data_IF_200352340429
#
_entry.id   IF_200352340429
#
_cell.length_a   1.000
_cell.length_b   1.000
_cell.length_c   1.000
_cell.angle_alpha   90.00
_cell.angle_beta   90.00
_cell.angle_gamma   90.00
#
_symmetry.space_group_name_H-M   'P 1'
#
loop_
_entity.id
_entity.type
_entity.pdbx_description
1 polymer ?
#
# COMPACT_ATOMS: atom_id res chain seq x y z
N UNK A 1 -12.13 -0.84 39.24
CA UNK A 1 -11.77 -2.30 39.61
C UNK A 1 -10.56 -2.47 38.61
N UNK A 2 -9.06 -2.42 39.11
CA UNK A 2 -8.26 -2.58 38.03
C UNK A 2 -8.28 -4.24 37.47
N UNK A 3 -8.71 -3.96 36.21
CA UNK A 3 -9.34 -5.45 35.50
C UNK A 3 -7.88 -6.32 35.58
N UNK A 4 -7.03 -5.74 35.45
CA UNK A 4 -5.00 -6.22 35.41
C UNK A 4 -5.69 -7.63 36.38
N UNK A 5 -5.91 -7.43 37.97
CA UNK A 5 -6.24 -8.36 39.11
C UNK A 5 -6.83 -9.89 38.89
N UNK A 6 -7.93 -9.58 37.53
CA UNK A 6 -8.95 -10.29 37.24
C UNK A 6 -8.22 -11.12 35.94
N UNK A 7 -7.51 -11.77 35.88
CA UNK A 7 -6.77 -12.15 34.84
C UNK A 7 -6.56 -14.02 35.10
N UNK A 8 -7.12 -14.70 34.75
CA UNK A 8 -6.32 -16.03 35.36
C UNK A 8 -4.82 -16.06 34.31
N UNK A 9 -4.07 -16.70 35.28
CA UNK A 9 -2.80 -17.21 34.64
C UNK A 9 -2.85 -17.94 33.01
N UNK A 10 -3.71 -18.92 33.35
CA UNK A 10 -4.44 -19.81 32.23
C UNK A 10 -4.81 -18.84 30.34
N UNK A 11 -4.91 -17.87 30.95
CA UNK A 11 -5.35 -16.78 29.85
C UNK A 11 -4.35 -16.69 28.97
N UNK A 12 -2.97 -16.64 29.68
CA UNK A 12 -1.61 -16.21 28.69
C UNK A 12 -1.14 -17.61 27.55
N UNK A 13 -2.00 -18.32 28.09
CA UNK A 13 -1.89 -19.94 27.23
C UNK A 13 -1.89 -19.49 25.77
N UNK A 14 -2.92 -18.87 25.58
CA UNK A 14 -3.67 -18.70 24.17
C UNK A 14 -1.88 -18.29 22.55
N UNK A 15 -1.15 -17.19 23.42
CA UNK A 15 -0.18 -16.99 22.71
C UNK A 15 1.03 -18.10 22.87
N UNK A 16 1.10 -19.33 23.92
CA UNK A 16 1.76 -20.71 23.21
C UNK A 16 1.42 -21.74 22.43
N UNK A 17 -0.25 -21.39 22.39
CA UNK A 17 -0.71 -22.43 21.51
C UNK A 17 -0.36 -22.99 20.35
N UNK A 18 -0.13 -23.95 20.06
CA UNK A 18 0.16 -24.73 18.75
C UNK A 18 -0.86 -23.94 17.37
N UNK A 19 -2.35 -24.04 17.98
CA UNK A 19 -3.54 -23.76 17.28
C UNK A 19 -3.86 -22.48 17.56
N UNK A 20 -3.00 -21.38 18.08
CA UNK A 20 -2.97 -19.89 18.43
C UNK A 20 -4.02 -19.19 17.34
N UNK A 21 -3.31 -19.05 16.11
CA UNK A 21 -4.24 -18.20 15.17
C UNK A 21 -5.71 -18.44 14.97
N UNK A 22 -6.25 -20.03 15.13
CA UNK A 22 -7.45 -20.49 14.83
C UNK A 22 -7.93 -20.20 16.13
N UNK A 23 -7.94 -19.84 17.65
CA UNK A 23 -8.32 -19.81 18.60
C UNK A 23 -8.34 -18.25 18.39
N UNK A 24 -7.86 -17.34 18.20
CA UNK A 24 -7.90 -15.55 17.64
C UNK A 24 -8.70 -15.70 16.58
N UNK A 25 -8.80 -16.35 15.50
CA UNK A 25 -10.48 -16.26 14.67
C UNK A 25 -11.55 -16.83 15.52
N UNK A 26 -11.38 -17.59 16.07
CA UNK A 26 -12.61 -18.41 16.65
C UNK A 26 -13.11 -17.06 17.52
N UNK A 27 -12.00 -16.17 18.49
CA UNK A 27 -12.72 -15.34 19.74
C UNK A 27 -13.52 -14.29 18.44
N UNK A 28 -12.96 -14.29 17.32
CA UNK A 28 -12.77 -12.64 16.27
C UNK A 28 -14.81 -12.88 16.00
N UNK A 29 -14.71 -14.72 15.85
CA UNK A 29 -16.32 -14.81 15.27
C UNK A 29 -17.14 -14.46 16.07
N UNK A 30 -16.86 -15.06 17.58
CA UNK A 30 -17.73 -14.96 18.69
C UNK A 30 -17.89 -13.58 18.92
N UNK A 31 -16.66 -12.92 18.74
CA UNK A 31 -17.03 -11.00 18.84
C UNK A 31 -17.88 -10.47 18.15
N UNK A 32 -18.43 -10.91 17.24
CA UNK A 32 -19.10 -10.52 15.66
C UNK A 32 -20.66 -10.77 16.54
N UNK A 33 -20.74 -11.85 16.91
CA UNK A 33 -22.06 -12.25 16.92
C UNK A 33 -22.70 -12.16 18.29
N UNK A 34 -21.27 -11.54 18.84
CA UNK A 34 -22.09 -11.06 20.23
C UNK A 34 -22.14 -9.46 20.50
N UNK A 35 -21.49 -8.46 19.22
CA UNK A 35 -22.71 -6.84 19.22
C UNK A 35 -23.67 -7.15 18.18
N UNK A 36 -24.20 -8.52 17.93
CA UNK A 36 -26.03 -8.55 17.75
C UNK A 36 -26.41 -9.01 18.45
N UNK A 37 -25.99 -9.32 19.75
CA UNK A 37 -27.04 -10.19 20.69
C UNK A 37 -27.09 -9.02 21.69
N UNK A 38 -27.96 -9.34 22.60
CA UNK A 38 -28.58 -8.50 23.79
C UNK A 38 -28.12 -8.45 24.98
N UNK A 39 -26.95 -9.77 25.29
CA UNK A 39 -25.96 -9.72 26.72
C UNK A 39 -25.90 -10.91 26.72
N UNK A 40 -25.94 -11.92 26.03
CA UNK A 40 -25.57 -13.47 25.85
C UNK A 40 -25.79 -14.40 24.87
N UNK A 41 -24.49 -15.01 24.61
CA UNK A 41 -24.54 -16.03 23.70
C UNK A 41 -24.98 -17.23 23.87
N UNK A 42 -26.36 -17.99 23.63
CA UNK A 42 -26.74 -19.41 24.02
C UNK A 42 -25.11 -20.41 23.31
N UNK A 43 -25.02 -21.38 24.37
CA UNK A 43 -23.73 -22.54 23.76
C UNK A 43 -23.85 -23.04 22.43
N UNK A 44 -25.16 -23.43 22.29
CA UNK A 44 -25.55 -23.78 20.64
C UNK A 44 -25.34 -22.98 19.91
N UNK A 45 -25.10 -21.29 19.92
CA UNK A 45 -25.41 -20.37 18.93
C UNK A 45 -24.01 -20.76 18.56
N UNK A 46 -23.00 -20.54 19.77
CA UNK A 46 -21.48 -20.27 19.45
C UNK A 46 -20.88 -21.43 18.80
N UNK A 47 -21.37 -22.58 19.08
CA UNK A 47 -21.15 -23.57 18.40
C UNK A 47 -20.81 -24.05 17.31
N UNK A 48 -22.34 -22.97 17.19
CA UNK A 48 -23.02 -23.07 15.00
C UNK A 48 -22.22 -22.02 14.38
N UNK A 49 -21.60 -20.64 14.83
CA UNK A 49 -20.70 -20.25 14.44
C UNK A 49 -19.43 -20.73 14.08
N UNK A 50 -18.95 -21.23 15.67
CA UNK A 50 -17.55 -22.43 15.38
C UNK A 50 -17.70 -23.22 14.06
N UNK A 51 -18.64 -24.02 13.65
CA UNK A 51 -18.82 -25.53 12.98
C UNK A 51 -18.96 -24.16 11.79
N UNK A 52 -19.75 -23.33 11.60
CA UNK A 52 -19.49 -22.52 10.20
C UNK A 52 -18.33 -22.14 9.77
N UNK A 53 -17.54 -22.07 10.74
CA UNK A 53 -15.94 -21.21 10.39
C UNK A 53 -15.30 -22.42 10.11
N UNK A 54 -15.17 -23.29 11.31
CA UNK A 54 -14.42 -24.57 10.71
C UNK A 54 -15.07 -25.04 9.02
N UNK A 55 -16.30 -25.29 8.62
CA UNK A 55 -16.00 -25.46 7.45
C UNK A 55 -15.93 -24.52 6.62
N UNK A 56 -15.66 -23.75 6.91
CA UNK A 56 -15.66 -22.19 5.49
C UNK A 56 -13.74 -22.68 5.36
N UNK A 57 -13.09 -22.48 6.62
CA UNK A 57 -11.64 -22.97 6.65
C UNK A 57 -10.92 -24.43 6.39
N UNK A 58 -11.75 -25.45 6.73
CA UNK A 58 -11.18 -26.37 6.57
C UNK A 58 -10.14 -26.60 7.97
N UNK A 59 -10.16 -26.22 8.81
CA UNK A 59 -9.42 -26.37 10.09
C UNK A 59 -9.24 -27.43 10.01
N UNK A 60 -7.97 -28.18 10.75
CA UNK A 60 -6.90 -29.45 11.20
C UNK A 60 -6.91 -28.86 12.49
N UNK A 61 -7.15 -29.12 13.98
CA UNK A 61 -6.53 -29.13 15.13
C UNK A 61 -5.37 -29.89 15.44
N UNK A 62 -4.47 -29.07 16.04
CA UNK A 62 -2.80 -30.08 16.66
C UNK A 62 -3.62 -30.28 17.68
N UNK A 63 -3.27 -31.57 18.35
CA UNK A 63 -3.33 -31.99 19.92
C UNK A 63 -2.84 -31.16 21.02
N UNK A 64 -3.46 -30.31 22.05
CA UNK A 64 -2.83 -29.80 22.54
C UNK A 64 -2.52 -30.69 23.90
N UNK A 65 -1.29 -30.04 24.46
CA UNK A 65 -0.56 -30.61 25.74
C UNK A 65 -1.44 -31.05 27.14
N UNK A 66 -2.47 -29.89 27.22
CA UNK A 66 -3.31 -29.80 28.21
C UNK A 66 -4.74 -31.06 27.36
N UNK A 67 -4.88 -31.48 26.25
CA UNK A 67 -6.18 -32.34 26.14
C UNK A 67 -6.38 -33.74 26.42
N UNK A 68 -7.41 -34.14 27.31
CA UNK A 68 -7.70 -35.59 27.23
C UNK A 68 -7.79 -36.61 26.23
N UNK A 69 -7.78 -37.81 25.91
CA UNK A 69 -8.30 -39.21 24.99
C UNK A 69 -9.24 -38.51 24.63
N UNK A 70 -11.03 -38.40 25.74
CA UNK A 70 -11.62 -37.63 25.36
C UNK A 70 -11.97 -36.52 24.40
N UNK A 71 -11.60 -35.35 25.06
CA UNK A 71 -11.64 -34.45 24.15
C UNK A 71 -11.48 -34.38 22.81
N UNK A 72 -10.40 -35.16 22.23
CA UNK A 72 -10.30 -35.33 20.81
C UNK A 72 -11.27 -36.54 20.09
N UNK A 73 -12.55 -36.98 20.77
CA UNK A 73 -13.72 -37.76 19.98
C UNK A 73 -14.81 -36.33 19.62
N UNK A 74 -14.93 -34.96 20.69
CA UNK A 74 -15.00 -33.79 20.64
C UNK A 74 -15.17 -33.48 18.63
N UNK A 75 -16.14 -32.68 18.55
CA UNK A 75 -16.24 -31.95 17.21
C UNK A 75 -14.82 -30.78 17.53
N UNK A 76 -14.65 -30.52 16.03
CA UNK A 76 -13.27 -28.99 16.59
C UNK A 76 -14.03 -27.75 16.88
N UNK A 77 -15.49 -27.90 16.84
CA UNK A 77 -15.70 -26.18 17.20
C UNK A 77 -16.21 -26.65 19.07
N UNK A 78 -16.69 -28.07 19.28
CA UNK A 78 -16.95 -28.17 20.85
C UNK A 78 -15.30 -27.94 21.43
N UNK A 79 -14.16 -28.16 20.97
CA UNK A 79 -12.61 -28.29 21.35
C UNK A 79 -12.42 -26.92 21.54
N UNK A 80 -12.39 -26.31 20.58
CA UNK A 80 -11.88 -24.77 20.46
C UNK A 80 -13.37 -24.30 21.46
N UNK A 81 -14.20 -23.58 21.75
CA UNK A 81 -15.34 -23.98 22.88
C UNK A 81 -14.73 -24.03 24.26
N UNK A 82 -15.16 -25.13 24.67
CA UNK A 82 -14.44 -25.89 25.69
C UNK A 82 -13.02 -25.48 26.11
N UNK A 83 -11.52 -25.35 25.23
CA UNK A 83 -10.65 -24.53 25.30
C UNK A 83 -10.61 -23.08 25.63
N UNK A 84 -11.46 -22.62 24.86
CA UNK A 84 -11.21 -20.96 25.15
C UNK A 84 -11.81 -20.67 26.56
N UNK A 85 -13.15 -21.66 27.26
CA UNK A 85 -14.10 -21.60 28.65
C UNK A 85 -12.58 -21.89 29.54
N UNK A 86 -11.78 -23.39 29.38
CA UNK A 86 -10.73 -23.67 30.51
C UNK A 86 -10.07 -22.53 30.52
N UNK A 87 -9.67 -22.10 29.07
CA UNK A 87 -8.17 -20.65 29.81
C UNK A 87 -9.36 -19.38 30.13
N UNK A 88 -10.29 -19.28 30.16
CA UNK A 88 -10.67 -17.71 30.26
C UNK A 88 -10.89 -16.72 29.77
N UNK A 89 -10.68 -17.18 28.28
CA UNK A 89 -11.30 -16.11 27.35
C UNK A 89 -12.87 -15.71 27.45
N UNK A 90 -13.50 -16.65 27.79
CA UNK A 90 -14.76 -17.26 27.69
C UNK A 90 -15.16 -17.35 28.95
N UNK A 91 -16.46 -17.23 29.45
CA UNK A 91 -17.15 -17.67 30.71
C UNK A 91 -18.59 -18.17 30.71
N UNK A 92 -18.79 -18.92 30.84
CA UNK A 92 -19.48 -19.86 30.90
C UNK A 92 -21.05 -19.63 32.33
N UNK A 93 -21.90 -18.87 32.18
CA UNK A 93 -23.42 -19.00 33.17
C UNK A 93 -24.26 -19.55 32.62
N UNK A 94 -24.71 -20.57 33.68
CA UNK A 94 -25.94 -21.26 33.94
C UNK A 94 -27.14 -20.23 33.86
N UNK A 95 -28.23 -20.19 33.41
CA UNK A 95 -29.14 -20.02 33.85
C UNK A 95 -30.04 -20.54 34.02
N UNK A 96 -30.34 -21.15 35.37
CA UNK A 96 -31.35 -21.89 35.93
C UNK A 96 -32.74 -22.04 35.91
N UNK A 97 -33.17 -21.19 35.54
CA UNK A 97 -34.13 -20.83 35.21
C UNK A 97 -34.51 -20.93 33.91
N UNK A 98 -34.11 -20.96 32.96
CA UNK A 98 -34.14 -20.97 31.13
C UNK A 98 -33.60 -22.58 31.29
N UNK A 99 -32.79 -23.07 31.66
CA UNK A 99 -32.02 -24.14 31.45
C UNK A 99 -30.97 -24.33 30.36
N UNK A 100 -30.55 -23.26 30.05
CA UNK A 100 -29.62 -22.90 29.03
C UNK A 100 -28.33 -22.00 29.53
N UNK A 101 -27.34 -22.90 29.00
CA UNK A 101 -26.32 -22.56 29.13
C UNK A 101 -25.77 -21.59 28.04
N UNK A 102 -25.46 -19.89 28.69
CA UNK A 102 -25.03 -18.87 27.92
C UNK A 102 -23.53 -18.58 28.32
N UNK A 103 -22.93 -18.36 26.95
CA UNK A 103 -21.61 -17.58 27.00
C UNK A 103 -21.16 -16.14 27.00
N UNK A 104 -20.23 -15.65 27.69
CA UNK A 104 -20.24 -14.15 27.82
C UNK A 104 -18.64 -14.09 28.11
N UNK A 105 -18.37 -12.68 27.33
CA UNK A 105 -17.09 -12.40 26.90
C UNK A 105 -16.47 -11.70 28.40
N UNK A 106 -15.70 -11.75 28.69
CA UNK A 106 -15.39 -11.28 30.17
C UNK A 106 -14.16 -9.62 29.77
N UNK A 107 -14.57 -8.40 30.48
CA UNK A 107 -14.42 -7.24 30.05
C UNK A 107 -12.16 -7.31 30.22
N UNK A 108 -11.93 -8.30 31.00
CA UNK A 108 -10.27 -8.09 30.11
C UNK A 108 -10.28 -9.14 28.64
N UNK A 109 -11.24 -10.08 28.22
CA UNK A 109 -11.10 -10.63 27.21
C UNK A 109 -11.19 -9.75 26.04
N UNK A 110 -12.16 -8.73 26.44
CA UNK A 110 -12.87 -8.20 25.69
C UNK A 110 -11.96 -6.66 24.97
N UNK A 111 -11.34 -6.27 25.90
CA UNK A 111 -10.29 -5.47 25.49
C UNK A 111 -8.85 -6.38 24.44
N UNK A 112 -8.54 -7.34 24.92
CA UNK A 112 -7.34 -8.10 24.06
C UNK A 112 -8.52 -8.29 22.48
N UNK A 113 -9.55 -8.30 22.57
CA UNK A 113 -10.03 -9.25 21.18
C UNK A 113 -10.21 -7.56 20.72
N UNK A 114 -10.98 -6.60 21.03
CA UNK A 114 -11.25 -5.44 20.55
C UNK A 114 -9.23 -5.02 19.98
N UNK A 115 -8.43 -5.57 20.27
CA UNK A 115 -6.75 -5.48 19.81
C UNK A 115 -6.57 -6.46 18.74
N UNK A 116 -7.24 -7.42 19.08
CA UNK A 116 -6.87 -8.52 17.96
C UNK A 116 -7.80 -7.84 16.67
N UNK A 117 -9.62 -7.80 16.88
CA UNK A 117 -9.88 -6.92 15.58
C UNK A 117 -9.34 -5.99 14.95
N UNK A 118 -8.20 -4.99 15.75
CA UNK A 118 -7.52 -3.76 14.88
C UNK A 118 -6.18 -4.64 14.57
N UNK A 119 -5.96 -5.47 14.79
CA UNK A 119 -4.47 -6.07 13.99
C UNK A 119 -5.08 -6.34 12.58
N UNK A 120 -6.37 -6.85 12.62
CA UNK A 120 -7.17 -7.65 11.67
C UNK A 120 -7.57 -6.89 10.72
N UNK A 121 -8.24 -5.81 11.58
CA UNK A 121 -8.83 -4.92 10.41
C UNK A 121 -7.88 -4.27 9.80
N UNK A 122 -8.03 -3.83 8.18
CA UNK A 122 -7.12 -3.19 7.79
C UNK A 122 -7.96 -1.59 7.96
N UNK A 123 -7.05 -0.54 8.84
CA UNK A 123 -7.81 0.40 9.28
C UNK A 123 -7.86 1.06 7.65
N UNK A 124 -8.49 1.18 7.06
CA UNK A 124 -8.55 1.65 5.55
C UNK A 124 -9.39 3.10 5.20
N UNK A 125 -9.84 3.58 6.68
CA UNK A 125 -10.98 4.59 6.70
C UNK A 125 -11.09 5.03 7.97
N UNK A 126 -10.32 5.36 9.22
CA UNK A 126 -10.19 6.07 10.09
C UNK A 126 -9.61 7.17 9.91
N UNK A 127 -8.86 7.77 9.17
CA UNK A 127 -8.16 9.63 8.95
C UNK A 127 -9.40 10.41 8.09
N UNK A 128 -10.07 10.21 7.11
CA UNK A 128 -11.08 11.05 6.89
C UNK A 128 -12.10 11.35 7.65
N UNK A 129 -12.25 10.29 8.44
CA UNK A 129 -13.53 9.97 9.77
C UNK A 129 -12.85 11.19 10.62
N UNK A 130 -11.54 10.84 11.19
CA UNK A 130 -11.19 12.09 12.08
C UNK A 130 -11.07 13.75 11.79
N UNK A 131 -10.74 13.49 10.75
CA UNK A 131 -10.85 15.36 10.25
C UNK A 131 -12.25 16.11 9.93
N UNK A 132 -13.33 15.02 9.56
CA UNK A 132 -14.52 15.77 9.87
C UNK A 132 -14.96 15.71 10.93
N UNK A 133 -14.67 14.81 11.86
CA UNK A 133 -15.41 14.63 13.21
C UNK A 133 -14.70 15.84 14.08
N UNK A 134 -13.50 16.15 13.91
CA UNK A 134 -12.63 17.80 14.22
C UNK A 134 -13.65 18.71 14.24
N UNK A 135 -13.60 18.91 13.07
CA UNK A 135 -14.54 19.87 12.15
C UNK A 135 -16.25 20.22 12.89
N UNK A 136 -16.87 19.02 12.84
CA UNK A 136 -17.83 18.91 13.13
C UNK A 136 -18.03 19.12 14.86
N UNK A 137 -17.36 18.34 15.54
CA UNK A 137 -17.32 18.76 16.98
C UNK A 137 -16.57 19.95 17.55
N UNK A 138 -15.95 20.81 16.88
CA UNK A 138 -16.01 22.50 16.74
C UNK A 138 -16.95 23.59 16.73
N UNK A 139 -17.29 22.83 15.27
CA UNK A 139 -18.24 23.78 14.91
C UNK A 139 -19.93 23.46 15.44
N UNK A 140 -19.77 22.02 16.21
CA UNK A 140 -21.25 21.77 17.58
C UNK A 140 -20.50 23.04 18.72
N UNK A 141 -19.32 22.67 19.08
CA UNK A 141 -18.75 23.46 20.03
C UNK A 141 -19.34 24.77 20.39
N UNK A 142 -19.10 25.80 19.26
CA UNK A 142 -19.58 26.75 19.18
C UNK A 142 -20.68 27.28 18.95
N UNK A 143 -21.86 26.39 18.22
CA UNK A 143 -22.85 27.06 17.98
C UNK A 143 -24.06 26.13 18.64
N UNK A 144 -23.72 25.65 19.37
CA UNK A 144 -24.92 24.76 20.88
C UNK A 144 -24.61 24.96 21.74
N UNK A 145 -25.15 26.25 22.52
CA UNK A 145 -24.84 26.38 23.96
C UNK A 145 -25.23 25.51 25.23
N UNK A 146 -26.01 23.60 25.26
CA UNK A 146 -25.67 23.13 25.91
C UNK A 146 -24.09 22.03 26.27
N UNK A 147 -23.71 22.54 25.70
CA UNK A 147 -21.86 21.67 25.07
C UNK A 147 -21.08 21.93 26.24
N UNK A 148 -20.54 20.70 26.54
CA UNK A 148 -19.55 20.12 27.22
C UNK A 148 -18.17 20.28 26.91
N UNK A 149 -16.85 20.96 27.96
CA UNK A 149 -15.44 20.69 27.57
C UNK A 149 -14.94 19.79 26.98
N UNK A 150 -15.55 18.20 27.50
CA UNK A 150 -15.71 17.02 26.85
C UNK A 150 -15.54 16.77 25.10
N UNK A 151 -15.96 18.03 24.89
CA UNK A 151 -16.31 18.02 22.85
C UNK A 151 -14.57 18.46 22.62
N UNK A 152 -14.29 19.43 23.45
CA UNK A 152 -12.96 19.74 22.90
C UNK A 152 -11.86 18.50 22.87
N UNK A 153 -12.23 18.17 24.15
CA UNK A 153 -11.03 16.86 24.85
C UNK A 153 -11.35 15.87 23.53
N UNK A 154 -12.63 15.90 23.12
CA UNK A 154 -12.80 15.17 22.11
C UNK A 154 -12.10 15.05 20.49
N UNK A 155 -12.37 16.48 20.35
CA UNK A 155 -11.49 16.93 19.18
C UNK A 155 -9.88 17.08 19.29
N UNK A 156 -9.44 17.48 20.42
CA UNK A 156 -8.33 16.71 20.75
C UNK A 156 -7.58 15.49 20.37
N UNK A 157 -8.33 14.53 21.24
CA UNK A 157 -8.11 12.97 21.02
C UNK A 157 -8.19 12.71 19.55
N UNK A 158 -9.41 13.40 18.45
CA UNK A 158 -9.51 12.89 17.19
C UNK A 158 -8.17 13.37 16.32
N UNK A 159 -7.75 14.89 16.72
CA UNK A 159 -6.54 15.16 16.33
C UNK A 159 -5.17 14.64 16.70
N UNK A 160 -5.35 13.97 17.90
CA UNK A 160 -3.98 13.33 18.41
C UNK A 160 -3.79 11.68 17.62
N UNK A 161 -5.23 11.10 16.65
CA UNK A 161 -5.37 10.35 16.41
C UNK A 161 -5.42 10.33 14.88
N UNK A 162 -5.19 11.21 14.53
CA UNK A 162 -4.74 11.84 13.08
C UNK A 162 -3.26 11.88 12.70
N UNK A 163 -2.76 12.90 13.65
CA UNK A 163 -1.47 12.73 13.50
C UNK A 163 -0.71 11.38 13.93
N UNK A 164 -1.02 10.81 14.55
CA UNK A 164 -0.38 9.39 15.22
C UNK A 164 -0.29 7.96 13.76
N UNK A 165 -1.61 8.29 13.17
CA UNK A 165 -2.07 7.36 11.86
C UNK A 165 -0.62 7.98 10.24
N UNK A 166 -0.84 9.41 10.40
CA UNK A 166 0.57 10.12 9.28
C UNK A 166 1.85 9.67 9.99
N UNK A 167 2.12 9.60 10.94
CA UNK A 167 3.68 9.29 11.51
C UNK A 167 3.53 7.77 11.50
N UNK A 168 2.53 7.12 11.95
CA UNK A 168 2.86 5.70 11.19
C UNK A 168 2.90 5.22 9.59
N UNK A 169 2.32 6.11 8.62
CA UNK A 169 2.38 5.93 7.47
C UNK A 169 3.79 6.34 7.23
N UNK A 170 4.32 7.54 7.64
CA UNK A 170 5.80 7.68 7.84
C UNK A 170 6.59 6.60 8.25
N UNK A 171 6.90 6.03 9.34
CA UNK A 171 7.88 4.92 9.38
C UNK A 171 7.19 3.53 8.35
N UNK A 172 6.01 3.63 8.49
CA UNK A 172 6.19 2.44 6.97
C UNK A 172 6.65 2.70 6.27
N UNK A 173 6.94 3.88 5.42
CA UNK A 173 7.79 4.68 4.34
C UNK A 173 9.17 4.26 4.55
N UNK A 174 9.69 4.55 5.83
CA UNK A 174 11.09 4.20 5.87
C UNK A 174 11.09 2.46 5.88
N UNK A 175 10.47 1.86 6.34
CA UNK A 175 10.35 0.41 6.34
C UNK A 175 10.54 -0.22 5.19
N UNK A 176 10.01 0.73 3.70
CA UNK A 176 9.88 0.16 2.43
C UNK A 176 11.31 0.35 1.72
N UNK A 177 11.68 1.67 2.30
CA UNK A 177 13.05 1.98 1.94
C UNK A 177 14.50 1.48 2.36
N UNK A 178 14.46 1.24 3.46
CA UNK A 178 14.88 -0.15 4.14
C UNK A 178 15.22 -1.39 3.13
N UNK A 179 13.74 -1.66 2.65
CA UNK A 179 13.50 -3.34 2.18
C UNK A 179 14.20 -3.21 1.04
N UNK A 180 13.82 -1.90 0.58
CA UNK A 180 14.29 -1.85 -1.13
C UNK A 180 15.32 -2.02 -1.49
N UNK A 181 16.75 -1.84 -0.14
CA UNK A 181 17.98 -2.37 -0.70
C UNK A 181 18.11 -3.65 -0.79
N UNK A 182 17.29 -4.71 0.27
CA UNK A 182 17.86 -5.99 0.34
C UNK A 182 16.95 -6.80 -0.77
N UNK A 183 16.81 -5.95 -1.84
CA UNK A 183 15.70 -6.50 -3.13
C UNK A 183 16.74 -6.64 -4.22
N UNK A 184 17.02 -8.10 -4.32
CA UNK A 184 18.38 -7.91 -5.54
C UNK A 184 17.70 -8.62 -6.88
N UNK A 185 15.69 -8.83 -7.26
CA UNK A 185 15.18 -9.15 -8.18
C UNK A 185 14.48 -8.21 -8.91
N UNK A 186 14.68 -7.86 -9.96
CA UNK A 186 13.28 -6.90 -10.59
C UNK A 186 11.88 -7.39 -10.35
N UNK A 187 11.80 -8.39 -10.37
CA UNK A 187 10.41 -8.60 -9.81
C UNK A 187 9.80 -8.90 -8.77
N UNK A 188 10.43 -9.30 -7.94
CA UNK A 188 10.24 -9.01 -6.23
C UNK A 188 10.68 -7.48 -5.71
N UNK A 189 11.19 -6.59 -6.73
CA UNK A 189 11.18 -5.32 -6.17
C UNK A 189 9.61 -4.99 -6.99
N UNK A 190 9.57 -4.86 -7.61
CA UNK A 190 8.44 -4.55 -8.88
C UNK A 190 7.22 -4.93 -8.15
N UNK A 191 7.11 -6.23 -7.50
CA UNK A 191 5.80 -6.69 -6.74
C UNK A 191 5.72 -5.81 -5.34
N UNK A 192 6.90 -5.51 -4.72
CA UNK A 192 6.44 -5.31 -3.38
C UNK A 192 6.42 -3.55 -3.62
N UNK A 193 6.86 -2.95 -5.04
CA UNK A 193 6.52 -1.38 -5.06
C UNK A 193 4.76 -1.56 -5.53
N UNK A 194 4.24 -2.23 -6.02
CA UNK A 194 3.03 -1.91 -6.24
C UNK A 194 2.35 -2.73 -5.53
N UNK A 195 2.11 -3.99 -4.65
CA UNK A 195 1.33 -4.72 -3.80
C UNK A 195 1.27 -4.32 -2.89
N UNK A 196 2.79 -3.48 -2.47
CA UNK A 196 3.06 -3.33 -1.15
C UNK A 196 3.13 -1.91 -0.96
N UNK A 197 4.25 -0.71 -1.12
CA UNK A 197 3.93 0.19 -0.98
C UNK A 197 3.14 1.30 -1.85
N UNK A 198 2.25 0.85 -3.11
CA UNK A 198 1.27 1.65 -3.16
C UNK A 198 0.54 1.31 -3.00
N UNK A 199 -0.62 -0.34 -2.41
CA UNK A 199 -1.32 -0.32 -1.77
C UNK A 199 -1.35 0.38 -0.21
N UNK A 200 -0.33 0.23 0.76
CA UNK A 200 0.26 0.20 2.29
C UNK A 200 0.19 1.97 2.24
N UNK A 201 0.78 2.77 1.04
CA UNK A 201 1.25 4.25 1.59
C UNK A 201 0.33 4.84 0.40
N UNK A 202 0.36 4.87 -0.90
CA UNK A 202 0.64 6.22 -1.91
C UNK A 202 -1.63 5.44 -1.60
N UNK A 203 -2.19 4.57 -1.52
CA UNK A 203 -3.77 4.65 -1.55
C UNK A 203 -4.12 5.26 -0.70
N UNK A 204 -3.61 5.05 0.78
CA UNK A 204 -3.70 5.91 1.95
C UNK A 204 -3.56 7.14 1.67
N UNK A 205 -2.52 7.43 1.23
CA UNK A 205 -2.07 8.79 1.11
C UNK A 205 -3.29 10.01 0.26
N UNK A 206 -3.54 9.22 -0.94
CA UNK A 206 -4.60 9.55 -1.81
C UNK A 206 -5.77 9.78 -1.23
N UNK A 207 -6.11 8.72 -0.37
CA UNK A 207 -7.50 8.97 0.19
C UNK A 207 -7.23 10.13 0.82
N UNK A 208 -6.43 10.34 1.99
CA UNK A 208 -6.05 11.80 2.94
C UNK A 208 -6.11 12.68 2.23
N UNK A 209 -5.83 13.17 0.55
CA UNK A 209 -5.33 14.34 0.05
C UNK A 209 -6.23 15.02 -1.39
N UNK A 210 -6.83 13.64 -1.78
CA UNK A 210 -7.49 14.05 -2.69
C UNK A 210 -9.26 13.36 -3.17
N UNK A 211 -9.53 12.99 -1.67
CA UNK A 211 -10.82 12.32 -2.04
C UNK A 211 -11.50 13.48 -1.72
N UNK A 212 -12.93 13.71 -1.85
CA UNK A 212 -14.23 15.02 -1.86
C UNK A 212 -13.87 15.44 -0.46
N UNK A 213 -13.29 14.96 0.64
CA UNK A 213 -12.80 15.04 2.34
C UNK A 213 -11.34 15.73 2.21
N UNK A 214 -10.99 16.08 1.61
CA UNK A 214 -9.47 16.67 1.66
C UNK A 214 -9.42 17.32 3.14
N UNK A 215 -8.36 17.27 3.48
CA UNK A 215 -7.84 17.64 4.87
C UNK A 215 -7.50 19.55 4.66
N UNK A 216 -7.32 19.87 3.18
CA UNK A 216 -6.61 21.12 2.35
C UNK A 216 -8.53 21.67 2.67
N UNK A 217 -9.40 21.54 2.52
CA UNK A 217 -10.57 22.04 2.78
C UNK A 217 -10.97 21.92 4.11
N UNK A 218 -10.88 21.17 4.99
CA UNK A 218 -11.89 21.56 6.21
C UNK A 218 -10.53 22.10 6.97
N UNK A 219 -9.27 22.04 6.97
CA UNK A 219 -7.94 23.16 7.64
C UNK A 219 -8.48 24.20 7.61
N UNK A 220 -8.94 25.21 6.94
CA UNK A 220 -9.50 26.27 6.86
C UNK A 220 -10.12 26.72 7.01
N UNK A 221 -11.18 25.95 7.36
CA UNK A 221 -12.56 26.36 8.19
C UNK A 221 -12.57 26.16 9.72
N UNK A 222 -11.28 24.97 9.84
CA UNK A 222 -10.84 24.89 11.78
C UNK A 222 -10.13 25.84 12.07
N UNK A 223 -9.30 26.08 11.45
CA UNK A 223 -8.29 27.22 11.73
C UNK A 223 -9.03 28.80 11.84
N UNK A 224 -9.99 28.81 10.99
CA UNK A 224 -10.83 29.69 11.29
C UNK A 224 -11.83 29.84 12.35
N UNK A 225 -12.30 28.60 12.50
CA UNK A 225 -13.28 28.50 13.78
C UNK A 225 -13.18 28.48 15.28
N UNK A 226 -11.25 28.03 15.03
CA UNK A 226 -10.62 27.88 16.25
C UNK A 226 -9.78 29.51 16.69
N UNK A 227 -9.56 30.06 15.51
CA UNK A 227 -9.20 31.93 15.98
C UNK A 227 -10.34 33.06 16.34
N UNK A 228 -11.58 32.03 15.67
CA UNK A 228 -13.10 32.98 16.09
C UNK A 228 -13.31 32.55 17.24
N UNK A 229 -13.25 31.36 18.21
CA UNK A 229 -13.64 31.30 19.22
C UNK A 229 -12.32 31.50 20.56
N UNK A 230 -11.44 31.72 19.66
CA UNK A 230 -10.51 32.28 20.47
C UNK A 230 -10.32 34.16 20.72
N UNK A 231 -10.88 34.91 19.88
CA UNK A 231 -11.18 36.11 19.51
C UNK A 231 -12.09 36.64 20.47
N UNK A 232 -13.06 35.58 20.78
CA UNK A 232 -14.34 35.49 21.77
C UNK A 232 -14.12 35.46 23.37
N UNK A 233 -13.56 37.09 24.35
CA UNK A 233 -12.66 36.87 25.46
C UNK A 233 -14.68 36.20 26.44
N UNK A 234 -15.30 37.56 25.88
CA UNK A 234 -16.45 36.67 26.44
C UNK A 234 -17.40 35.48 26.73
N UNK A 235 -17.44 35.12 25.60
CA UNK A 235 -17.34 33.48 24.96
C UNK A 235 -16.74 32.57 26.28
N UNK A 236 -15.24 32.84 25.97
CA UNK A 236 -14.42 32.24 26.61
C UNK A 236 -14.57 31.71 28.42
N UNK A 237 -14.60 33.45 28.96
CA UNK A 237 -15.44 33.14 30.15
C UNK A 237 -16.53 32.54 30.44
N UNK A 238 -17.51 32.69 29.67
CA UNK A 238 -18.63 31.65 30.23
C UNK A 238 -18.69 30.17 29.79
N UNK A 239 -17.59 29.72 29.03
CA UNK A 239 -17.24 28.35 29.21
C UNK A 239 -16.62 28.26 30.36
N UNK A 240 -15.04 28.85 30.56
CA UNK A 240 -14.97 28.84 31.71
C UNK A 240 -15.70 28.73 33.26
N UNK A 241 -16.93 29.63 33.43
CA UNK A 241 -17.70 29.22 34.52
C UNK A 241 -18.44 28.29 34.51
N UNK A 242 -19.01 28.17 33.46
CA UNK A 242 -19.92 26.51 33.23
C UNK A 242 -18.93 25.46 33.33
N UNK A 243 -17.59 25.49 33.27
CA UNK A 243 -16.42 24.17 33.59
C UNK A 243 -16.45 24.12 35.05
N UNK A 244 -16.32 25.45 35.28
CA UNK A 244 -15.88 25.61 37.04
C UNK A 244 -17.16 25.20 37.90
N UNK A 245 -18.45 25.11 37.40
CA UNK A 245 -19.73 24.59 38.05
C UNK A 245 -19.58 23.52 38.04
N UNK A 246 -19.55 22.42 36.67
CA UNK A 246 -19.10 21.15 36.75
C UNK A 246 -18.00 20.39 37.09
N UNK A 247 -17.58 21.07 38.23
CA UNK A 247 -16.11 20.84 38.92
C UNK A 247 -15.17 20.39 38.15
N UNK A 248 -14.60 20.71 36.86
CA UNK A 248 -13.49 20.34 36.27
C UNK A 248 -12.77 22.02 36.29
N UNK A 249 -11.51 21.45 37.33
CA UNK A 249 -10.52 22.63 37.06
C UNK A 249 -9.57 22.35 36.61
N UNK A 250 -9.51 20.93 35.84
CA UNK A 250 -8.09 20.62 35.10
C UNK A 250 -7.23 21.35 33.46
N UNK A 251 -8.02 21.66 33.14
CA UNK A 251 -7.77 22.32 31.59
C UNK A 251 -7.93 23.36 31.37
N UNK A 252 -7.41 24.45 30.50
CA UNK A 252 -8.11 25.82 30.37
C UNK A 252 -8.33 25.52 28.76
N UNK A 253 -9.67 26.12 28.79
CA UNK A 253 -10.09 26.05 27.53
C UNK A 253 -9.30 26.98 26.09
N UNK A 254 -7.99 27.36 26.52
CA UNK A 254 -7.47 28.14 25.63
C UNK A 254 -6.30 27.38 25.27
N UNK A 255 -5.71 26.70 26.45
CA UNK A 255 -4.54 25.72 26.23
C UNK A 255 -5.14 24.08 25.32
N UNK A 256 -6.54 23.46 25.47
CA UNK A 256 -7.00 23.06 24.23
C UNK A 256 -7.13 23.42 23.00
N UNK A 257 -7.63 24.70 22.83
CA UNK A 257 -7.21 24.99 20.94
C UNK A 257 -5.90 25.81 20.67
N UNK A 258 -5.14 25.94 21.78
CA UNK A 258 -3.86 25.95 21.06
C UNK A 258 -3.29 24.09 20.69
N UNK A 259 -3.41 23.34 21.52
CA UNK A 259 -3.40 22.02 21.26
C UNK A 259 -3.92 21.43 20.20
N UNK A 260 -5.25 21.93 19.69
CA UNK A 260 -5.83 21.35 18.68
C UNK A 260 -5.12 21.98 17.53
N UNK A 261 -5.10 23.51 17.79
CA UNK A 261 -4.19 24.23 16.57
C UNK A 261 -2.84 23.97 15.95
N UNK A 262 -2.19 23.32 16.79
CA UNK A 262 -0.62 23.08 16.86
C UNK A 262 -0.87 21.22 15.99
N UNK A 263 -1.74 20.97 16.54
CA UNK A 263 -1.93 19.75 15.75
C UNK A 263 -2.05 19.44 14.54
N UNK A 264 -2.66 20.72 13.70
CA UNK A 264 -2.90 20.89 12.57
C UNK A 264 -1.67 21.29 11.98
N UNK A 265 -1.15 22.03 12.50
CA UNK A 265 0.33 22.76 12.11
C UNK A 265 1.46 21.15 11.64
N UNK A 266 1.29 20.46 12.72
CA UNK A 266 2.13 19.38 12.34
C UNK A 266 1.32 18.22 11.55
N UNK A 267 0.60 18.66 11.36
CA UNK A 267 -0.42 17.23 10.60
C UNK A 267 0.05 18.00 9.19
N UNK A 268 0.16 19.77 8.98
CA UNK A 268 0.70 19.93 7.12
C UNK A 268 2.07 19.48 7.34
N UNK A 269 2.47 20.16 8.25
CA UNK A 269 4.22 19.43 8.04
C UNK A 269 4.13 17.85 7.79
N UNK A 270 3.91 16.95 8.31
CA UNK A 270 3.91 16.04 8.40
C UNK A 270 3.55 15.11 7.09
N UNK A 271 2.72 15.81 6.31
CA UNK A 271 2.18 16.05 4.44
C UNK A 271 3.20 16.24 3.94
N UNK A 272 4.22 17.46 3.82
CA UNK A 272 4.83 17.91 3.44
C UNK A 272 6.19 17.04 3.50
N UNK A 273 6.49 16.66 4.77
CA UNK A 273 7.56 15.47 4.89
C UNK A 273 7.12 14.41 4.09
N UNK A 274 6.01 13.79 4.31
CA UNK A 274 5.37 12.72 2.90
C UNK A 274 5.51 12.81 1.97
N UNK A 275 5.20 13.57 1.15
CA UNK A 275 5.08 14.33 -0.10
C UNK A 275 7.00 13.87 -0.50
N UNK A 276 7.96 14.53 0.49
CA UNK A 276 9.25 14.89 0.04
C UNK A 276 10.02 13.19 0.02
N UNK A 277 8.95 12.25 1.02
CA UNK A 277 10.16 10.89 1.37
C UNK A 277 9.54 9.68 -0.07
N UNK A 278 8.01 10.76 -0.22
CA UNK A 278 7.29 9.59 -1.02
C UNK A 278 8.12 9.88 -2.48
N UNK A 279 8.40 11.08 -3.38
CA UNK A 279 9.32 11.54 -4.22
C UNK A 279 10.73 10.58 -4.25
N UNK A 280 10.94 10.59 -3.03
CA UNK A 280 13.01 9.98 -3.51
C UNK A 280 12.42 8.98 -3.21
N UNK A 281 11.65 8.35 -2.73
CA UNK A 281 11.32 6.53 -2.86
C UNK A 281 10.82 6.21 -4.28
N UNK A 282 9.95 6.65 -4.93
CA UNK A 282 9.83 6.83 -6.27
C UNK A 282 10.59 6.76 -6.77
N UNK A 283 11.64 7.58 -6.90
CA UNK A 283 12.88 8.08 -7.35
C UNK A 283 14.09 6.83 -7.48
N UNK A 284 14.20 6.42 -6.18
CA UNK A 284 15.27 5.10 -5.34
C UNK A 284 14.56 4.00 -6.18
N UNK A 285 13.59 4.30 -6.45
CA UNK A 285 13.10 2.44 -6.69
C UNK A 285 12.96 2.70 -8.53
N UNK A 286 12.73 3.45 -9.23
CA UNK A 286 13.20 3.91 -10.30
C UNK A 286 14.45 3.51 -10.76
N UNK A 287 15.33 4.06 -9.89
CA UNK A 287 16.98 4.01 -10.04
C UNK A 287 16.98 2.97 -10.12
N UNK A 288 16.53 2.21 -8.95
CA UNK A 288 17.35 0.40 -8.67
C UNK A 288 16.42 -0.27 -9.90
N UNK A 289 14.95 -0.08 -10.11
CA UNK A 289 14.16 -0.71 -11.16
C UNK A 289 15.12 -0.79 -12.84
N UNK A 290 15.66 0.64 -12.66
CA UNK A 290 16.32 0.82 -13.92
C UNK A 290 17.85 0.07 -13.95
N UNK A 291 18.46 0.27 -12.72
CA UNK A 291 19.99 -0.43 -12.56
C UNK A 291 19.66 -1.85 -12.82
N UNK A 292 18.58 -2.43 -12.44
CA UNK A 292 18.41 -3.80 -12.59
C UNK A 292 18.05 -4.47 -13.85
N UNK A 293 17.54 -3.26 -14.83
CA UNK A 293 17.41 -3.67 -16.32
C UNK A 293 18.46 -3.31 -16.92
N UNK A 294 19.27 -2.30 -16.28
CA UNK A 294 20.04 -2.15 -17.32
C UNK A 294 21.17 -3.31 -17.16
N UNK A 295 21.38 -3.92 -16.39
CA UNK A 295 22.41 -4.63 -16.85
C UNK A 295 22.71 -5.56 -17.76
N UNK A 296 21.60 -6.14 -18.58
CA UNK A 296 22.06 -6.83 -19.68
C UNK A 296 22.28 -6.14 -21.08
N UNK A 297 22.03 -4.58 -21.21
CA UNK A 297 21.73 -3.96 -22.72
C UNK A 297 22.62 -2.04 -22.56
N UNK A 298 22.61 -1.82 -21.41
CA UNK A 298 23.27 -0.16 -21.82
C UNK A 298 25.29 -0.57 -21.14
N UNK A 299 25.76 0.09 -22.23
CA UNK A 299 27.51 0.40 -21.53
C UNK A 299 27.59 0.24 -20.52
N UNK A 300 26.60 1.13 -19.85
CA UNK A 300 26.39 1.25 -18.13
C UNK A 300 26.53 0.30 -17.13
N UNK A 301 25.14 -0.75 -17.30
CA UNK A 301 25.33 -2.13 -17.19
C UNK A 301 26.25 -3.05 -17.34
N UNK A 302 26.80 -2.90 -18.59
CA UNK A 302 27.94 -3.95 -18.63
C UNK A 302 29.47 -3.30 -17.72
N UNK A 303 29.33 -1.82 -17.38
CA UNK A 303 30.19 -1.75 -16.66
C UNK A 303 30.00 -2.26 -15.01
N UNK A 304 28.92 -1.90 -14.57
CA UNK A 304 28.09 -2.68 -13.49
C UNK A 304 28.45 -3.74 -13.25
N UNK A 305 27.95 -4.72 -14.39
CA UNK A 305 28.22 -6.10 -13.96
C UNK A 305 29.59 -6.82 -13.93
N UNK A 306 30.51 -6.02 -14.47
CA UNK A 306 31.85 -5.93 -14.46
C UNK A 306 32.93 -5.72 -12.68
N UNK A 307 32.05 -4.59 -12.86
CA UNK A 307 32.47 -4.49 -11.40
C UNK A 307 31.96 -5.25 -10.18
N UNK A 308 30.50 -5.94 -10.73
CA UNK A 308 29.86 -6.81 -9.51
C UNK A 308 30.97 -8.14 -9.67
N UNK A 309 31.46 -8.63 -10.64
CA UNK A 309 32.09 -9.58 -11.05
C UNK A 309 33.60 -9.45 -10.56
N UNK A 310 34.19 -8.19 -10.51
CA UNK A 310 35.35 -7.83 -9.64
C UNK A 310 35.40 -7.92 -8.20
N UNK A 311 34.25 -7.27 -7.85
CA UNK A 311 33.73 -7.31 -6.42
C UNK A 311 33.50 -8.45 -5.20
N UNK A 312 33.07 -9.85 -6.38
CA UNK A 312 32.71 -11.33 -5.92
C UNK A 312 33.70 -11.80 -5.95
N UNK A 313 34.92 -11.41 -6.89
CA UNK A 313 36.15 -12.69 -6.54
C UNK A 313 37.33 -12.54 -5.69
N UNK A 314 37.78 -13.50 -5.19
CA UNK A 314 38.81 -12.91 -4.44
C UNK A 314 40.08 -12.45 -4.99
N UNK A 315 40.01 -12.74 -6.31
CA UNK A 315 40.98 -12.74 -7.51
C UNK A 315 41.13 -11.05 -7.99
N UNK A 316 40.37 -10.11 -7.03
CA UNK A 316 40.31 -8.95 -7.46
C UNK A 316 41.48 -7.88 -8.36
N UNK A 317 42.96 -8.37 -8.00
CA UNK A 317 43.62 -7.36 -8.56
C UNK A 317 44.13 -8.01 -9.74
N UNK A 318 43.69 -8.69 -10.32
CA UNK A 318 43.91 -9.99 -11.34
C UNK A 318 43.42 -9.48 -12.42
N UNK A 319 41.55 -9.53 -12.11
CA UNK A 319 40.76 -9.09 -12.80
C UNK A 319 40.77 -7.81 -13.07
N UNK A 320 41.20 -6.73 -12.40
CA UNK A 320 41.36 -5.05 -12.43
C UNK A 320 42.16 -4.95 -13.89
N UNK A 321 43.50 -5.90 -13.73
CA UNK A 321 44.66 -5.63 -14.28
C UNK A 321 43.77 -6.42 -16.50
N UNK A 322 43.39 -7.53 -16.32
CA UNK A 322 42.47 -7.97 -17.61
C UNK A 322 41.71 -7.00 -17.93
N UNK A 323 41.33 -6.50 -17.15
CA UNK A 323 39.81 -5.19 -17.41
C UNK A 323 40.37 -4.06 -18.20
N UNK A 324 41.69 -3.38 -17.42
CA UNK A 324 42.50 -2.48 -17.90
C UNK A 324 43.45 -2.96 -19.14
N UNK A 325 43.36 -4.08 -19.43
CA UNK A 325 44.04 -4.42 -20.46
C UNK A 325 43.30 -4.34 -21.45
N UNK A 326 42.06 -4.31 -21.58
CA UNK A 326 40.86 -4.26 -21.93
C UNK A 326 40.20 -2.81 -22.67
N UNK A 327 40.53 -2.12 -21.82
CA UNK A 327 39.69 -0.64 -21.42
C UNK A 327 40.63 0.54 -22.49
N UNK A 328 40.17 0.95 -23.16
CA UNK A 328 41.36 1.92 -23.62
C UNK A 328 40.93 3.32 -22.65
N UNK A 329 41.04 3.61 -22.10
CA UNK A 329 41.10 5.14 -20.72
C UNK A 329 42.08 5.59 -21.68
N UNK A 330 41.57 7.08 -22.10
CA UNK A 330 42.39 8.30 -22.79
C UNK A 330 42.18 9.17 -21.48
N UNK A 331 44.03 9.61 -21.23
CA UNK A 331 43.82 10.67 -19.49
C UNK A 331 43.28 12.12 -20.20
N UNK A 332 42.30 12.02 -19.81
CA UNK A 332 41.67 13.21 -20.11
C UNK A 332 42.43 14.89 -19.10
N UNK A 333 43.84 14.73 -20.30
CA UNK A 333 44.50 16.38 -18.52
C UNK A 333 43.44 17.93 -18.98
N UNK A 334 43.37 18.21 -18.54
CA UNK A 334 42.37 19.49 -18.43
C UNK A 334 43.69 20.65 -18.24
N UNK A 335 43.97 21.14 -19.38
CA UNK A 335 45.00 21.98 -18.35
C UNK A 335 44.88 22.66 -17.81
N UNK A 336 43.52 23.67 -17.73
CA UNK A 336 42.83 24.69 -17.67
C UNK A 336 41.05 24.71 -17.06
N UNK A 337 40.87 24.83 -16.06
CA UNK A 337 39.25 25.13 -15.73
C UNK A 337 38.53 25.59 -17.12
N UNK A 338 39.33 27.07 -17.22
CA UNK A 338 38.41 27.65 -18.31
C UNK A 338 38.69 27.49 -19.60
N UNK A 339 39.34 26.25 -19.88
CA UNK A 339 39.76 25.84 -21.63
C UNK A 339 38.79 24.56 -21.47
N UNK A 340 37.71 24.38 -20.97
CA UNK A 340 36.48 23.59 -21.28
C UNK A 340 35.42 24.55 -21.65
N UNK A 341 34.63 24.51 -22.86
CA UNK A 341 33.88 25.35 -23.74
C UNK A 341 32.67 24.97 -22.97
N UNK A 342 32.32 25.98 -22.06
CA UNK A 342 30.92 26.14 -21.80
C UNK A 342 29.78 26.49 -22.52
N UNK A 343 29.12 25.86 -23.01
CA UNK A 343 27.79 26.24 -24.17
C UNK A 343 27.48 27.22 -23.29
N UNK A 344 27.76 28.50 -23.96
CA UNK A 344 26.62 29.60 -23.23
C UNK A 344 24.83 29.46 -23.08
N UNK A 345 24.52 29.02 -22.22
CA UNK A 345 22.98 29.21 -21.85
C UNK A 345 22.56 31.15 -21.78
N UNK A 346 21.14 30.75 -22.82
CA UNK A 346 20.76 31.82 -22.61
C UNK A 346 20.45 32.03 -21.40
N UNK A 347 20.67 33.47 -20.39
CA UNK A 347 20.45 34.09 -19.55
C UNK A 347 18.92 33.60 -18.89
N UNK A 348 18.56 32.58 -18.53
CA UNK A 348 16.98 32.60 -18.38
C UNK A 348 17.14 33.51 -16.99
N UNK A 349 15.91 34.79 -17.35
CA UNK A 349 15.60 35.65 -16.30
C UNK A 349 15.28 34.71 -15.31
N UNK A 350 15.55 35.16 -13.67
CA UNK A 350 16.13 34.94 -12.24
C UNK A 350 14.36 34.58 -12.13
N UNK A 351 13.26 35.19 -12.22
CA UNK A 351 11.85 34.86 -12.07
C UNK A 351 11.27 33.00 -12.70
N UNK A 352 12.25 32.86 -13.64
CA UNK A 352 12.15 31.30 -14.27
C UNK A 352 12.75 30.52 -13.16
N UNK A 353 13.31 30.71 -12.17
CA UNK A 353 13.50 29.39 -11.16
C UNK A 353 12.48 29.30 -10.35
N UNK A 354 10.92 29.92 -10.16
CA UNK A 354 10.09 29.84 -9.82
C UNK A 354 9.08 28.89 -11.17
N UNK A 355 9.73 28.10 -11.61
CA UNK A 355 9.23 27.25 -11.93
C UNK A 355 8.45 26.19 -11.19
N UNK A 356 7.35 25.85 -10.93
CA UNK A 356 6.03 25.48 -9.87
C UNK A 356 7.12 23.80 -10.57
N UNK A 357 7.06 23.32 -9.52
CA UNK A 357 7.60 21.45 -9.29
C UNK A 357 6.07 21.23 -10.71
N UNK A 358 6.60 20.48 -11.79
CA UNK A 358 5.93 20.27 -12.59
C UNK A 358 5.76 18.70 -11.64
N UNK A 359 4.33 18.53 -11.47
CA UNK A 359 3.96 17.03 -11.39
C UNK A 359 4.34 16.65 -12.33
N UNK A 360 5.12 15.42 -12.11
CA UNK A 360 5.69 14.32 -12.32
C UNK A 360 3.98 13.62 -13.17
N UNK A 361 3.70 13.90 -14.59
CA UNK A 361 2.50 13.05 -14.81
C UNK A 361 2.78 12.17 -14.64
N UNK A 362 1.70 11.03 -13.95
CA UNK A 362 1.50 9.58 -14.48
C UNK A 362 2.23 9.21 -16.07
N UNK A 363 3.02 8.38 -16.12
CA UNK A 363 3.28 7.95 -17.16
C UNK A 363 2.64 7.50 -18.28
N UNK A 364 2.54 8.46 -19.23
CA UNK A 364 1.51 8.27 -20.63
C UNK A 364 1.59 7.18 -21.13
N UNK A 365 0.11 7.01 -21.73
CA UNK A 365 0.49 5.58 -22.07
C UNK A 365 1.36 5.54 -23.55
N UNK A 366 1.81 6.75 -24.11
CA UNK A 366 2.86 6.45 -24.63
C UNK A 366 4.55 5.69 -24.22
N UNK A 367 4.63 6.32 -23.20
CA UNK A 367 5.85 5.99 -22.28
C UNK A 367 6.00 4.70 -21.93
N UNK A 368 4.72 4.13 -21.05
CA UNK A 368 4.82 2.77 -21.14
C UNK A 368 4.48 1.81 -21.97
N UNK A 369 3.96 2.06 -23.44
CA UNK A 369 4.31 1.56 -24.77
C UNK A 369 5.87 1.64 -25.02
N UNK A 370 6.99 2.61 -24.72
CA UNK A 370 7.97 3.01 -24.78
C UNK A 370 9.09 2.19 -24.30
N UNK A 371 8.64 1.96 -22.77
CA UNK A 371 8.95 1.17 -21.15
C UNK A 371 9.02 -0.52 -22.26
N UNK A 372 7.58 -0.85 -22.85
CA UNK A 372 7.22 -1.85 -23.28
C UNK A 372 8.49 -2.31 -24.68
N UNK A 373 8.95 -1.48 -25.30
CA UNK A 373 10.00 -1.49 -26.39
C UNK A 373 11.32 -1.66 -25.39
N UNK A 374 11.67 -1.91 -24.23
CA UNK A 374 12.79 -2.74 -23.78
C UNK A 374 12.74 -4.33 -23.59
N UNK A 375 11.16 -4.89 -23.32
CA UNK A 375 11.20 -5.82 -23.36
C UNK A 375 10.75 -6.52 -24.74
N UNK A 376 11.18 -6.19 -25.77
CA UNK A 376 10.86 -7.44 -27.07
C UNK A 376 12.18 -8.54 -26.80
N UNK A 377 11.57 -9.33 -26.32
CA UNK A 377 11.96 -10.85 -26.61
C UNK A 377 12.41 -11.31 -27.75
N UNK A 378 12.13 -10.30 -28.73
CA UNK A 378 12.89 -10.49 -30.34
C UNK A 378 13.31 -9.44 -30.49
N UNK A 379 14.69 -9.50 -31.66
CA UNK A 379 15.38 -8.71 -32.33
C UNK A 379 14.06 -8.24 -33.29
N UNK A 380 14.04 -6.40 -34.12
CA UNK A 380 13.91 -5.97 -35.00
C UNK A 380 14.49 -7.32 -36.37
N UNK A 381 15.56 -7.80 -36.39
CA UNK A 381 15.80 -8.67 -37.20
C UNK A 381 15.14 -10.43 -37.39
N UNK A 382 14.50 -10.39 -36.08
CA UNK A 382 13.91 -11.66 -35.87
C UNK A 382 12.39 -11.31 -36.84
N UNK A 383 11.80 -10.30 -36.32
CA UNK A 383 10.51 -9.55 -36.84
C UNK A 383 10.76 -9.60 -38.00
N UNK A 384 11.49 -9.29 -38.65
CA UNK A 384 11.49 -8.57 -40.11
C UNK A 384 11.59 -10.13 -41.05
N UNK A 385 12.76 -11.25 -40.21
CA UNK A 385 12.56 -12.86 -40.85
C UNK A 385 10.97 -13.44 -40.52
N UNK A 386 10.35 -12.67 -39.74
CA UNK A 386 9.21 -13.56 -39.24
C UNK A 386 7.98 -13.42 -40.51
N UNK A 387 8.04 -11.66 -41.00
CA UNK A 387 7.41 -11.28 -41.78
C UNK A 387 7.76 -11.90 -43.01
N UNK A 388 9.24 -12.39 -43.63
CA UNK A 388 9.58 -12.59 -45.10
C UNK A 388 9.19 -14.35 -45.01
N UNK A 389 9.36 -14.68 -44.21
CA UNK A 389 9.03 -16.09 -44.01
C UNK A 389 7.62 -16.58 -44.05
N UNK A 390 6.79 -16.00 -44.27
CA UNK A 390 5.15 -15.72 -44.14
C UNK A 390 4.80 -14.71 -45.64
N UNK A 391 6.08 -13.92 -46.53
CA UNK A 391 5.36 -13.58 -47.26
C UNK A 391 5.48 -14.49 -48.58
N UNK A 392 4.17 -13.99 -49.44
CA UNK A 392 3.72 -14.68 -50.71
C UNK A 392 4.08 -13.58 -51.62
N UNK A 393 4.75 -13.48 -52.96
CA UNK A 393 4.55 -12.25 -53.60
C UNK A 393 4.72 -10.95 -53.21
N UNK A 394 5.51 -10.72 -52.33
CA UNK A 394 5.81 -9.27 -51.79
C UNK A 394 4.47 -9.09 -50.45
N UNK A 395 3.99 -10.25 -50.19
CA UNK A 395 2.48 -9.51 -49.38
C UNK A 395 2.94 -10.82 -48.20
N UNK A 396 2.52 -10.77 -47.04
CA UNK A 396 2.53 -11.33 -46.04
C UNK A 396 0.76 -11.40 -45.97
N UNK A 397 -0.44 -12.32 -46.29
CA UNK A 397 -1.58 -12.40 -45.73
C UNK A 397 -1.73 -13.53 -44.24
N UNK A 398 -2.19 -13.00 -43.20
CA UNK A 398 -2.14 -13.23 -41.80
C UNK A 398 -3.45 -14.51 -41.78
N UNK A 399 -4.44 -14.64 -42.99
CA UNK A 399 -5.39 -16.17 -43.09
C UNK A 399 -4.20 -17.11 -43.42
N UNK A 400 -3.46 -17.13 -44.01
CA UNK A 400 -2.84 -17.79 -44.98
C UNK A 400 -1.65 -18.77 -44.05
N UNK A 401 -1.12 -18.44 -42.62
CA UNK A 401 -0.53 -19.03 -42.08
C UNK A 401 -0.95 -20.20 -40.79
N UNK A 402 -0.03 -21.09 -41.30
CA UNK A 402 -0.75 -22.13 -40.85
C UNK A 402 -0.28 -22.32 -39.29
N UNK A 403 -1.60 -22.96 -38.08
CA UNK A 403 -0.83 -23.38 -37.16
C UNK A 403 -0.14 -22.17 -36.56
N UNK A 404 -0.95 -21.05 -35.79
CA UNK A 404 -0.37 -20.34 -35.06
C UNK A 404 0.28 -20.32 -33.55
N UNK A 405 1.24 -20.83 -33.55
CA UNK A 405 2.35 -20.84 -32.07
C UNK A 405 2.40 -19.45 -31.19
N UNK A 406 2.53 -20.04 -30.10
CA UNK A 406 2.17 -18.74 -28.77
C UNK A 406 3.62 -17.69 -29.10
N UNK A 407 4.39 -17.77 -29.93
CA UNK A 407 5.83 -17.29 -30.39
C UNK A 407 5.50 -16.60 -31.17
N UNK A 408 4.70 -17.37 -32.52
CA UNK A 408 4.23 -16.35 -33.53
C UNK A 408 3.10 -15.49 -33.91
N UNK A 409 2.62 -15.76 -32.66
CA UNK A 409 1.27 -15.07 -32.22
C UNK A 409 2.01 -13.24 -31.50
N UNK A 410 2.63 -13.33 -31.02
CA UNK A 410 3.63 -12.01 -30.26
C UNK A 410 4.21 -11.78 -31.48
N UNK A 411 5.26 -12.42 -32.24
CA UNK A 411 5.95 -11.81 -33.34
C UNK A 411 4.82 -11.02 -34.42
N UNK A 412 3.43 -11.41 -34.38
CA UNK A 412 2.67 -10.75 -35.13
C UNK A 412 2.38 -9.60 -34.79
N UNK A 413 1.86 -9.65 -32.99
CA UNK A 413 1.42 -8.34 -32.72
C UNK A 413 2.43 -7.35 -32.77
N UNK A 414 3.52 -8.02 -33.04
CA UNK A 414 5.07 -7.06 -32.93
C UNK A 414 5.46 -6.51 -34.25
N UNK A 415 4.55 -7.43 -35.41
CA UNK A 415 5.68 -7.22 -36.92
C UNK A 415 4.05 -6.24 -37.26
N UNK A 416 2.56 -6.20 -36.27
CA UNK A 416 1.61 -4.79 -36.70
C UNK A 416 2.17 -3.71 -36.28
N UNK A 417 3.08 -3.59 -35.06
CA UNK A 417 3.36 -2.03 -34.57
C UNK A 417 5.14 -1.83 -35.30
N UNK A 418 5.54 -2.85 -35.82
CA UNK A 418 6.76 -2.44 -36.54
C UNK A 418 6.44 -1.81 -37.64
N UNK A 419 5.35 -2.34 -38.49
CA UNK A 419 4.70 -2.14 -39.96
C UNK A 419 4.00 -0.28 -40.23
N UNK A 420 3.06 -0.24 -38.75
CA UNK A 420 2.75 0.92 -38.51
C UNK A 420 3.82 2.82 -39.06
N UNK A 421 4.90 2.19 -38.30
CA UNK A 421 5.67 3.20 -38.35
C UNK A 421 6.28 3.65 -39.07
N UNK A 422 7.19 4.87 -39.97
CA UNK A 422 7.30 5.46 -41.41
C UNK A 422 8.63 5.01 -41.06
N UNK A 423 9.52 4.33 -40.54
CA UNK A 423 10.98 4.34 -40.74
C UNK A 423 11.01 2.38 -41.13
N UNK A 424 10.02 1.84 -40.95
CA UNK A 424 10.09 0.23 -41.25
C UNK A 424 10.34 -0.41 -42.61
N UNK A 425 10.54 -1.47 -42.67
CA UNK A 425 10.90 -1.77 -44.29
C UNK A 425 9.52 -2.15 -44.92
N UNK A 426 8.36 -2.73 -43.80
CA UNK A 426 7.01 -3.25 -44.14
C UNK A 426 5.97 -2.20 -44.09
N UNK A 427 4.46 -2.22 -44.62
CA UNK A 427 3.75 -1.46 -44.63
C UNK A 427 2.30 -2.50 -44.05
N UNK A 428 1.60 -2.14 -42.89
CA UNK A 428 0.33 -2.89 -42.66
C UNK A 428 -0.91 -2.45 -43.65
N UNK A 429 -1.49 -2.89 -44.07
CA UNK A 429 -2.76 -2.84 -44.61
C UNK A 429 -3.35 -3.49 -44.29
N UNK A 430 -4.25 -2.31 -44.03
CA UNK A 430 -5.95 -2.83 -42.93
C UNK A 430 -6.95 -3.14 -44.32
N UNK A 431 -7.52 -4.38 -44.57
CA UNK A 431 -8.40 -4.79 -45.53
C UNK A 431 -9.63 -5.28 -44.75
N UNK A 432 -10.64 -4.35 -44.42
CA UNK A 432 -11.83 -4.33 -43.62
C UNK A 432 -11.79 -5.33 -42.48
N UNK A 433 -12.76 -4.98 -41.85
CA UNK A 433 -12.68 -5.35 -40.05
C UNK A 433 -13.40 -6.48 -39.85
N UNK A 434 -12.64 -7.23 -40.95
CA UNK A 434 -12.95 -9.35 -40.69
C UNK A 434 -11.91 -9.90 -39.58
N UNK A 435 -12.89 -10.82 -39.18
CA UNK A 435 -11.62 -11.50 -37.77
C UNK A 435 -11.63 -12.57 -38.06
N UNK A 436 -10.35 -13.54 -37.89
CA UNK A 436 -9.50 -14.47 -38.34
C UNK A 436 -9.69 -15.15 -36.97
N UNK A 437 -10.47 -16.52 -37.02
CA UNK A 437 -9.52 -17.51 -36.43
C UNK A 437 -8.93 -18.25 -35.98
N UNK A 438 -7.99 -18.23 -35.40
CA UNK A 438 -6.79 -19.20 -35.86
C UNK A 438 -6.49 -20.18 -34.87
N UNK A 439 -6.72 -21.67 -34.49
CA UNK A 439 -6.90 -22.15 -32.89
C UNK A 439 -7.36 -20.96 -31.87
N UNK A 440 -6.52 -20.71 -30.43
CA UNK A 440 -6.79 -20.13 -29.69
C UNK A 440 -7.02 -18.77 -29.94
N UNK A 441 -6.70 -18.18 -30.65
CA UNK A 441 -6.50 -16.55 -31.01
C UNK A 441 -7.22 -16.29 -31.80
N UNK A 442 -7.69 -14.75 -31.95
CA UNK A 442 -8.73 -14.24 -32.77
C UNK A 442 -7.85 -12.56 -33.42
N UNK A 443 -7.71 -12.39 -34.32
CA UNK A 443 -6.90 -11.34 -35.06
C UNK A 443 -7.55 -10.42 -36.13
N UNK A 444 -6.98 -8.92 -36.19
CA UNK A 444 -8.21 -9.26 -37.25
C UNK A 444 -7.44 -9.27 -38.63
N UNK A 445 -7.81 -9.35 -39.89
CA UNK A 445 -7.01 -9.63 -41.08
C UNK A 445 -6.42 -8.74 -41.16
N UNK A 446 -4.78 -8.66 -41.58
CA UNK A 446 -3.67 -8.09 -41.57
C UNK A 446 -3.25 -8.52 -43.10
N UNK A 447 -3.05 -8.13 -43.76
CA UNK A 447 -1.20 -8.14 -44.39
C UNK A 447 -0.52 -6.90 -44.66
N UNK A 448 0.49 -7.61 -44.78
CA UNK A 448 1.74 -6.96 -44.70
C UNK A 448 2.34 -6.88 -46.21
N UNK A 449 3.16 -5.98 -46.50
CA UNK A 449 3.43 -5.26 -48.13
C UNK A 449 4.82 -4.66 -47.97
N UNK A 450 5.66 -5.11 -48.55
CA UNK A 450 7.35 -4.27 -48.65
C UNK A 450 7.48 -3.35 -48.99
N UNK A 451 7.59 -1.53 -48.05
CA UNK A 451 7.91 -0.46 -48.89
C UNK A 451 8.78 -0.72 -49.42
N UNK A 452 8.39 -0.42 -50.97
CA UNK A 452 9.38 0.38 -51.99
C UNK A 452 9.96 1.56 -51.63
N UNK A 453 11.56 1.83 -51.62
CA UNK A 453 12.35 3.33 -51.11
C UNK A 453 11.85 3.73 -52.52
N UNK A 454 11.49 5.48 -52.03
CA UNK A 454 11.47 6.67 -53.17
C UNK A 454 12.74 6.90 -53.47
#
# INVERSE_FOLDING_TARGET
MQLRLEIPDSFWSLFRSVNREIYIDALLCISQEYEYSNYFLTREVCLQVLSDMNARRKIRLEREESESDFDMLETPASRILNWLVKTGWLKRIEDFSSMTTNIVIPDYAAVMIGAFERLTSEDMEETEIYIQNVYATLYSFRNDPRVNLNMLRTALVNTRRLNKALQDMLHNMDKFFERLLDKENYSDLLKEHLDGYVEEVVRKKYHILKTSDNFYIYKNDIKRCLQEMRDDDEWIESVRERSAAGGDDGEDVLELLDLIERGFDDIEHRIANMDKEHSKYVRATVTRLNYLLSGETDTKGLIVQLLNRISASDRKDELIRKTAEKMNLSHLEILSEKSLYKRRRARADFISRMEQEEEIADLGREEVLRMNRVQMRYSRSQIEEFIERHMEEDVMDTARIPDMSEEDFEKLILAYDYSIRRNSRFAAVEEEPEMIQNGRYRYPHLKFIRRRPE
#
